data_IF_232660317944
#
_entry.id   IF_232660317944
#
_cell.length_a   1.000
_cell.length_b   1.000
_cell.length_c   1.000
_cell.angle_alpha   90.00
_cell.angle_beta   90.00
_cell.angle_gamma   90.00
#
_symmetry.space_group_name_H-M   'P 1'
#
loop_
_entity.id
_entity.type
_entity.pdbx_description
1 polymer ?
#
# COMPACT_ATOMS: atom_id res chain seq x y z
N UNK A 1 1.40 -21.83 -1.07
CA UNK A 1 2.42 -21.68 -2.20
C UNK A 1 3.30 -20.92 -1.08
N UNK A 2 3.14 -19.70 -0.62
CA UNK A 2 4.34 -18.83 0.04
C UNK A 2 4.60 -19.50 0.97
N UNK A 3 4.27 -20.22 1.98
CA UNK A 3 4.51 -21.37 2.78
C UNK A 3 5.70 -22.01 2.82
N UNK A 4 5.60 -22.32 1.55
CA UNK A 4 6.86 -23.14 0.73
C UNK A 4 8.39 -22.76 1.06
N UNK A 5 8.07 -21.14 0.77
CA UNK A 5 9.25 -19.86 0.42
C UNK A 5 10.27 -20.58 1.70
N UNK A 6 11.79 -20.61 1.66
CA UNK A 6 12.01 -20.97 2.92
C UNK A 6 12.00 -18.91 3.47
N UNK A 7 12.16 -19.13 4.97
CA UNK A 7 12.23 -18.15 5.53
C UNK A 7 10.61 -17.21 5.68
N UNK A 8 9.83 -17.76 4.99
CA UNK A 8 8.48 -17.22 5.48
C UNK A 8 7.80 -17.80 6.02
N UNK A 9 6.86 -17.23 6.73
CA UNK A 9 6.32 -17.60 8.22
C UNK A 9 4.69 -16.72 7.78
N UNK A 10 3.81 -17.47 7.75
CA UNK A 10 2.65 -16.50 7.05
C UNK A 10 1.99 -16.76 8.36
N UNK A 11 1.35 -15.54 8.95
CA UNK A 11 0.46 -15.38 9.94
C UNK A 11 -0.74 -14.93 9.55
N UNK A 12 -2.04 -15.65 9.82
CA UNK A 12 -3.57 -15.77 9.81
C UNK A 12 -4.00 -14.24 10.75
N UNK A 13 -4.68 -13.19 9.67
CA UNK A 13 -4.99 -12.01 10.44
C UNK A 13 -6.73 -12.28 11.02
N UNK A 14 -7.03 -12.20 12.22
CA UNK A 14 -8.54 -12.39 12.69
C UNK A 14 -9.12 -10.68 12.38
N UNK A 15 -9.24 -11.27 10.95
CA UNK A 15 -10.07 -10.36 10.39
C UNK A 15 -11.24 -10.51 9.63
N UNK A 16 -11.69 -10.15 9.14
CA UNK A 16 -13.55 -10.62 8.20
C UNK A 16 -12.74 -11.04 7.17
N UNK A 17 -12.67 -12.28 6.91
CA UNK A 17 -12.44 -12.45 5.49
C UNK A 17 -13.30 -12.09 4.27
N UNK A 18 -13.41 -10.78 3.69
CA UNK A 18 -14.38 -10.45 2.24
C UNK A 18 -13.34 -11.32 1.36
N UNK A 19 -13.86 -12.24 0.78
CA UNK A 19 -13.27 -12.86 0.16
C UNK A 19 -13.46 -11.77 -1.68
N UNK A 20 -13.63 -10.62 -1.18
CA UNK A 20 -13.92 -9.97 -2.08
C UNK A 20 -12.95 -9.12 -2.55
N UNK A 21 -12.03 -8.97 -3.70
CA UNK A 21 -10.94 -8.39 -4.27
C UNK A 21 -11.77 -6.41 -3.73
N UNK A 22 -10.64 -5.65 -3.68
CA UNK A 22 -11.11 -3.87 -3.16
C UNK A 22 -11.28 -3.61 -4.13
N UNK A 23 -11.22 -3.96 -5.70
CA UNK A 23 -12.50 -3.49 -6.72
C UNK A 23 -13.67 -3.64 -6.67
N UNK A 24 -14.34 -5.21 -6.37
CA UNK A 24 -15.44 -5.33 -5.52
C UNK A 24 -16.19 -4.05 -4.59
N UNK A 25 -15.51 -4.05 -3.82
CA UNK A 25 -16.05 -3.15 -2.68
C UNK A 25 -16.14 -1.61 -3.26
N UNK A 26 -15.87 -1.16 -5.10
CA UNK A 26 -15.41 0.08 -5.23
C UNK A 26 -16.93 1.13 -5.32
N UNK A 27 -17.94 0.50 -5.44
CA UNK A 27 -19.40 1.05 -5.06
C UNK A 27 -19.53 1.50 -3.50
N UNK A 28 -18.80 0.85 -2.73
CA UNK A 28 -19.02 1.36 -1.44
C UNK A 28 -18.17 1.55 -1.05
N UNK A 29 -17.60 2.94 -1.43
CA UNK A 29 -16.02 3.66 -0.77
C UNK A 29 -16.00 3.64 0.99
N UNK A 30 -16.57 4.32 1.44
CA UNK A 30 -16.73 3.98 3.26
C UNK A 30 -16.25 2.59 4.03
N UNK A 31 -17.37 1.36 3.50
CA UNK A 31 -17.03 -0.03 3.75
C UNK A 31 -15.62 0.00 3.19
N UNK A 32 -15.16 0.14 2.70
CA UNK A 32 -13.98 -0.30 1.46
C UNK A 32 -13.09 0.13 2.79
N UNK A 33 -12.77 1.30 3.15
CA UNK A 33 -11.81 1.73 4.00
C UNK A 33 -11.91 1.69 5.49
N UNK A 34 -12.92 0.93 5.55
CA UNK A 34 -13.25 0.64 6.82
C UNK A 34 -12.71 -0.82 7.28
N UNK A 35 -12.68 -1.03 6.31
CA UNK A 35 -11.97 -2.88 5.58
C UNK A 35 -11.01 -2.94 5.44
N UNK A 36 -10.10 -2.22 4.59
CA UNK A 36 -8.53 -1.78 5.03
C UNK A 36 -8.39 -1.49 6.14
N UNK A 37 -8.64 -0.46 6.62
CA UNK A 37 -8.40 0.05 8.23
C UNK A 37 -8.32 -1.03 9.23
N UNK A 38 -8.92 -1.94 8.85
CA UNK A 38 -8.88 -3.21 10.01
C UNK A 38 -8.08 -4.34 9.97
N UNK A 39 -8.31 -3.84 8.25
CA UNK A 39 -7.00 -5.18 7.67
C UNK A 39 -5.56 -4.76 8.59
N UNK A 40 -5.30 -3.38 8.14
CA UNK A 40 -4.00 -2.91 8.66
C UNK A 40 -3.90 -2.81 10.03
N UNK A 41 -4.65 -2.33 10.36
CA UNK A 41 -4.43 -2.78 12.43
C UNK A 41 -4.07 -4.08 12.70
N UNK A 42 -4.99 -4.98 12.40
CA UNK A 42 -4.69 -6.31 12.53
C UNK A 42 -3.14 -7.00 12.24
N UNK A 43 -2.73 -6.36 10.87
CA UNK A 43 -1.29 -6.48 10.74
C UNK A 43 -0.22 -5.87 11.74
N UNK A 44 -0.63 -5.15 12.29
CA UNK A 44 0.13 -4.06 12.94
C UNK A 44 0.04 -4.63 14.45
N UNK A 45 -1.00 -5.02 14.77
CA UNK A 45 -1.22 -5.60 16.24
C UNK A 45 -0.91 -7.21 16.37
N UNK A 46 -0.45 -7.88 14.88
CA UNK A 46 0.05 -9.17 14.50
C UNK A 46 1.83 -8.95 14.82
N UNK A 47 2.38 -7.77 14.32
CA UNK A 47 3.49 -6.96 14.37
C UNK A 47 4.48 -8.27 13.11
N UNK A 48 3.86 -7.77 11.96
CA UNK A 48 4.07 -8.63 10.91
C UNK A 48 5.05 -8.11 10.42
N UNK A 49 5.63 -8.81 9.69
CA UNK A 49 6.94 -7.77 8.59
C UNK A 49 6.71 -7.66 7.62
N UNK A 50 5.86 -8.02 6.89
CA UNK A 50 5.40 -7.35 5.63
C UNK A 50 3.70 -8.03 5.48
N UNK A 51 2.59 -6.96 4.90
CA UNK A 51 1.49 -7.46 4.47
C UNK A 51 1.53 -7.91 3.37
N UNK A 52 1.11 -8.99 2.65
CA UNK A 52 1.47 -9.25 1.14
C UNK A 52 0.02 -9.17 0.71
N UNK A 53 0.02 -8.35 -0.76
CA UNK A 53 -1.51 -8.43 -1.40
C UNK A 53 -0.88 -9.56 -2.92
N UNK A 54 -2.09 -9.98 -2.93
CA UNK A 54 -2.34 -11.10 -3.91
C UNK A 54 -2.77 -10.51 -5.59
N UNK A 55 -3.73 -9.69 -5.39
CA UNK A 55 -3.84 -8.96 -6.65
C UNK A 55 -3.21 -7.61 -6.46
N UNK A 56 -2.78 -7.58 -8.06
CA UNK A 56 -1.86 -6.08 -8.37
C UNK A 56 -3.16 -4.56 -8.20
N UNK A 57 -4.51 -4.80 -8.28
CA UNK A 57 -5.48 -3.79 -7.38
C UNK A 57 -5.36 -3.36 -6.39
N UNK A 58 -4.82 -4.44 -5.35
CA UNK A 58 -4.90 -4.03 -4.07
C UNK A 58 -3.66 -3.70 -3.71
N UNK A 59 -2.50 -4.52 -4.23
CA UNK A 59 -1.18 -3.57 -3.93
C UNK A 59 -1.22 -1.73 -4.44
N UNK A 60 -1.78 -2.00 -5.58
CA UNK A 60 -1.93 -0.41 -5.84
C UNK A 60 -2.84 0.88 -4.59
N UNK A 61 -4.05 0.19 -3.82
CA UNK A 61 -4.62 0.96 -3.15
C UNK A 61 -3.56 0.97 -2.33
N UNK A 62 -3.19 -0.20 -1.47
CA UNK A 62 -2.72 -0.25 -0.27
C UNK A 62 -0.80 0.26 -0.19
N UNK A 63 0.00 0.39 -1.39
CA UNK A 63 1.59 0.34 -1.31
C UNK A 63 1.63 1.71 -0.75
N UNK A 64 0.55 2.76 -1.15
CA UNK A 64 1.27 3.96 -0.42
C UNK A 64 1.08 4.23 1.26
N UNK A 65 0.42 3.21 1.99
CA UNK A 65 0.30 3.39 3.31
C UNK A 65 1.93 2.32 3.96
N UNK A 66 2.72 2.02 3.35
CA UNK A 66 3.84 1.44 3.97
C UNK A 66 4.53 2.69 4.75
N UNK A 67 4.41 3.76 4.35
CA UNK A 67 4.43 5.42 4.79
C UNK A 67 4.18 5.33 6.11
N UNK A 68 3.14 5.19 6.86
CA UNK A 68 2.23 5.32 7.88
C UNK A 68 2.28 3.98 8.75
N UNK A 69 2.58 2.95 7.79
CA UNK A 69 2.52 1.78 9.30
C UNK A 69 3.95 1.19 9.40
N UNK A 70 4.16 0.47 10.54
CA UNK A 70 5.50 -0.72 10.64
C UNK A 70 5.72 -1.66 10.13
N UNK A 71 4.98 -1.95 9.10
CA UNK A 71 5.75 -3.10 8.07
C UNK A 71 5.72 -2.51 6.68
N UNK A 72 5.90 -3.50 6.02
CA UNK A 72 6.14 -3.30 3.79
C UNK A 72 4.73 -3.69 4.17
N UNK A 73 4.55 -3.21 2.61
CA UNK A 73 3.80 -3.44 1.65
C UNK A 73 3.71 -4.13 0.29
N UNK A 74 3.53 -5.65 0.65
CA UNK A 74 4.27 -6.24 -1.00
C UNK A 74 3.46 -7.02 -1.35
N UNK A 75 3.72 -6.81 -2.91
CA UNK A 75 3.15 -7.71 -3.52
C UNK A 75 3.53 -9.11 -3.57
N UNK A 76 2.72 -10.19 -4.09
CA UNK A 76 3.42 -11.77 -3.61
C UNK A 76 4.13 -11.83 -5.12
N UNK A 77 4.58 -11.36 -6.16
CA UNK A 77 4.96 -11.50 -7.15
C UNK A 77 6.47 -11.01 -7.15
N UNK A 78 6.36 -10.05 -6.46
CA UNK A 78 8.05 -9.56 -5.73
C UNK A 78 8.47 -10.41 -4.51
N UNK A 79 7.73 -11.04 -3.98
CA UNK A 79 8.05 -12.41 -2.97
C UNK A 79 8.69 -13.38 -4.02
N UNK A 80 7.86 -14.14 -4.78
CA UNK A 80 8.38 -14.98 -6.07
C UNK A 80 9.47 -15.02 -6.81
N UNK A 81 9.38 -13.15 -7.46
CA UNK A 81 10.84 -12.87 -8.12
C UNK A 81 11.93 -12.84 -7.08
N UNK A 82 12.02 -12.47 -5.88
CA UNK A 82 13.14 -12.35 -5.15
C UNK A 82 13.77 -13.71 -5.10
N UNK A 83 12.70 -15.04 -4.82
CA UNK A 83 13.29 -16.46 -4.73
C UNK A 83 13.80 -17.11 -5.88
N UNK A 84 13.22 -16.33 -6.97
CA UNK A 84 13.97 -16.77 -8.58
C UNK A 84 15.47 -15.78 -8.90
N UNK A 85 15.32 -15.13 -8.09
CA UNK A 85 16.73 -14.29 -8.15
C UNK A 85 16.65 -12.99 -8.89
N UNK A 86 14.67 -12.65 -9.48
CA UNK A 86 14.69 -11.80 -10.17
C UNK A 86 14.46 -10.51 -9.25
N UNK A 87 15.07 -9.45 -8.89
CA UNK A 87 14.70 -8.21 -7.96
C UNK A 87 14.43 -7.45 -8.90
N UNK A 88 13.18 -6.55 -8.88
CA UNK A 88 13.09 -5.41 -9.42
C UNK A 88 12.43 -4.11 -8.20
N UNK A 89 12.79 -3.26 -8.33
CA UNK A 89 12.09 -2.09 -7.38
C UNK A 89 10.78 -1.79 -8.01
N UNK A 90 9.71 -1.63 -6.86
CA UNK A 90 8.25 -1.50 -7.36
C UNK A 90 7.84 0.13 -7.38
N UNK A 91 8.71 1.11 -8.73
CA UNK A 91 8.28 2.10 -8.97
C UNK A 91 7.38 2.68 -8.79
N UNK A 92 6.20 1.96 -8.71
CA UNK A 92 4.90 2.51 -8.72
C UNK A 92 4.68 2.72 -7.01
N UNK A 93 5.18 2.09 -6.14
CA UNK A 93 4.76 1.74 -4.68
C UNK A 93 5.81 3.52 -4.39
N UNK A 94 7.50 3.26 -5.07
CA UNK A 94 8.19 4.32 -4.55
C UNK A 94 7.22 5.46 -5.00
N UNK A 95 7.12 5.95 -6.44
CA UNK A 95 6.10 7.13 -6.50
C UNK A 95 5.02 8.07 -5.52
N UNK A 96 4.24 6.51 -5.06
CA UNK A 96 3.17 6.49 -4.71
C UNK A 96 2.95 6.69 -3.02
N UNK A 97 4.07 6.66 -2.58
CA UNK A 97 5.20 6.90 -1.06
C UNK A 97 4.92 7.98 -0.88
N UNK A 98 5.50 8.66 -2.13
CA UNK A 98 5.74 9.92 -1.67
C UNK A 98 4.48 11.16 -1.76
N UNK A 99 3.14 10.58 -2.08
CA UNK A 99 2.12 11.76 -2.16
C UNK A 99 2.35 13.39 -1.87
N UNK A 100 2.97 13.41 -3.34
CA UNK A 100 3.43 14.72 -3.80
C UNK A 100 3.48 14.59 -5.10
N UNK A 101 2.46 15.09 -5.58
CA UNK A 101 2.41 15.57 -7.54
C UNK A 101 3.33 16.17 -8.27
N UNK A 102 3.97 16.92 -7.17
CA UNK A 102 5.20 18.16 -7.77
C UNK A 102 6.64 16.74 -7.49
N UNK A 103 6.85 16.53 -6.41
CA UNK A 103 8.09 15.47 -6.11
C UNK A 103 7.67 14.24 -7.13
N UNK A 104 6.84 13.61 -7.19
CA UNK A 104 6.52 12.46 -8.19
C UNK A 104 7.26 13.03 -9.90
N UNK A 105 6.45 13.72 -10.59
CA UNK A 105 6.73 14.40 -11.72
C UNK A 105 8.57 14.89 -11.66
N UNK A 106 8.96 15.63 -10.33
CA UNK A 106 10.60 15.56 -10.70
C UNK A 106 11.12 14.05 -10.50
N UNK A 107 10.88 13.12 -9.55
CA UNK A 107 12.02 11.98 -9.66
C UNK A 107 11.08 11.09 -11.15
N UNK A 108 10.26 11.35 -11.70
CA UNK A 108 9.81 10.69 -13.06
C UNK A 108 10.19 11.59 -14.24
N UNK A 109 11.30 12.65 -14.22
CA UNK A 109 11.59 13.71 -14.82
C UNK A 109 11.99 13.05 -16.53
N UNK A 110 13.20 12.20 -16.34
CA UNK A 110 13.79 11.64 -17.57
C UNK A 110 13.15 10.53 -18.07
N UNK A 111 11.99 9.86 -16.88
CA UNK A 111 10.91 8.96 -18.24
C UNK A 111 9.96 10.07 -19.13
N UNK A 112 9.43 11.21 -18.59
CA UNK A 112 8.56 11.80 -18.73
C UNK A 112 9.59 12.13 -20.10
N UNK A 113 10.52 13.23 -19.93
CA UNK A 113 10.94 13.28 -21.23
C UNK A 113 11.67 12.80 -22.37
N UNK A 114 12.16 11.45 -22.10
CA UNK A 114 12.00 10.02 -22.82
C UNK A 114 10.75 9.92 -23.86
N UNK A 115 9.75 10.02 -23.21
CA UNK A 115 8.44 9.71 -23.63
C UNK A 115 7.71 10.83 -24.38
N UNK A 116 8.25 12.02 -23.92
CA UNK A 116 7.69 13.11 -24.47
C UNK A 116 6.50 13.94 -24.27
N UNK A 117 6.00 13.61 -22.62
CA UNK A 117 4.80 13.67 -22.19
C UNK A 117 5.40 14.95 -21.47
N UNK A 118 3.99 15.60 -21.98
CA UNK A 118 4.40 17.40 -21.22
C UNK A 118 3.90 17.00 -19.58
N UNK A 119 4.97 18.06 -19.18
CA UNK A 119 5.02 18.14 -17.47
C UNK A 119 3.51 18.50 -17.01
N UNK A 120 2.61 19.17 -17.37
CA UNK A 120 1.64 19.12 -16.94
C UNK A 120 0.47 18.62 -16.59
N UNK A 121 0.37 17.44 -17.77
CA UNK A 121 -0.06 16.06 -18.49
C UNK A 121 0.22 15.05 -17.55
N UNK A 122 1.54 15.58 -16.94
CA UNK A 122 1.76 14.28 -16.13
C UNK A 122 1.80 14.45 -14.98
N UNK A 123 1.38 15.95 -14.49
CA UNK A 123 0.97 16.03 -13.15
C UNK A 123 -0.19 16.12 -13.00
N UNK A 124 -1.13 15.96 -14.29
CA UNK A 124 -3.05 15.83 -13.99
C UNK A 124 -3.02 14.48 -13.89
N UNK A 125 -2.56 13.41 -14.50
CA UNK A 125 -1.98 12.24 -14.91
C UNK A 125 -1.72 11.44 -12.98
N UNK A 126 -0.83 11.71 -12.45
CA UNK A 126 -0.66 11.78 -11.15
C UNK A 126 -1.53 12.00 -10.47
N UNK A 127 -2.16 13.65 -10.25
CA UNK A 127 -3.01 13.80 -9.06
C UNK A 127 -4.28 13.05 -9.52
N UNK A 128 -4.85 12.43 -10.82
CA UNK A 128 -6.03 11.85 -11.25
C UNK A 128 -5.94 10.64 -11.34
N UNK A 129 -4.87 9.92 -11.42
CA UNK A 129 -4.77 8.35 -11.64
C UNK A 129 -3.78 8.02 -10.52
N UNK A 130 -2.48 8.39 -9.88
CA UNK A 130 -2.35 7.77 -8.81
C UNK A 130 -2.68 8.45 -7.58
N UNK A 131 -2.73 9.36 -6.93
CA UNK A 131 -3.06 9.77 -5.84
C UNK A 131 -4.14 10.66 -5.97
N UNK A 132 -5.30 10.89 -6.84
CA UNK A 132 -6.72 11.54 -6.86
C UNK A 132 -7.88 10.75 -6.04
N UNK A 133 -9.03 10.51 -6.93
CA UNK A 133 -10.26 10.38 -6.39
C UNK A 133 -10.32 9.17 -4.82
N UNK A 134 -8.97 8.41 -5.24
CA UNK A 134 -9.07 7.53 -3.90
C UNK A 134 -8.17 7.98 -2.39
N UNK A 135 -8.90 7.91 -1.96
CA UNK A 135 -9.08 8.13 -0.11
C UNK A 135 -7.21 8.27 -0.01
N UNK A 136 -6.83 9.01 0.25
CA UNK A 136 -5.76 9.58 0.83
C UNK A 136 -5.34 8.20 2.32
N UNK A 137 -3.88 7.83 2.02
CA UNK A 137 -3.43 6.70 2.83
C UNK A 137 -4.20 6.82 4.38
N UNK A 138 -4.96 5.67 4.90
CA UNK A 138 -5.81 5.09 5.89
C UNK A 138 -4.25 5.61 7.26
N UNK A 139 -4.17 6.80 7.15
CA UNK A 139 -3.61 7.06 8.68
C UNK A 139 -3.91 5.83 10.05
N UNK A 140 -2.70 5.35 9.99
CA UNK A 140 -2.44 5.05 11.55
C UNK A 140 -3.21 6.18 12.38
N UNK A 141 -4.48 5.81 13.29
CA UNK A 141 -4.77 6.67 13.86
C UNK A 141 -3.77 7.12 14.88
N UNK A 142 -3.00 8.20 15.13
CA UNK A 142 -1.76 8.47 15.75
C UNK A 142 -2.22 7.53 17.53
N UNK A 143 -1.21 7.43 17.82
CA UNK A 143 -0.89 6.51 18.72
C UNK A 143 -2.06 7.17 19.97
N UNK A 144 -3.31 6.85 19.58
CA UNK A 144 -3.96 7.38 21.35
C UNK A 144 -3.48 6.94 22.28
N UNK A 145 -2.57 8.00 22.78
CA UNK A 145 -2.08 7.86 23.71
C UNK A 145 -2.67 6.51 25.49
N UNK A 146 -1.75 5.53 24.93
CA UNK A 146 -2.28 4.59 25.73
C UNK A 146 -1.64 5.02 26.74
N UNK A 147 -2.00 6.11 27.86
CA UNK A 147 -0.28 6.24 28.52
C UNK A 147 -1.51 7.64 29.46
N UNK A 148 -2.78 7.79 29.74
CA UNK A 148 -3.25 8.31 30.87
C UNK A 148 -4.26 7.71 31.38
N UNK A 149 -4.28 6.36 31.73
CA UNK A 149 -4.99 5.91 33.35
C UNK A 149 -4.24 6.77 33.92
N UNK A 150 -4.84 7.83 34.82
CA UNK A 150 -4.17 8.54 35.76
C UNK A 150 -4.82 7.49 37.16
N UNK A 151 -4.43 7.09 38.35
CA UNK A 151 -4.89 6.48 39.46
C UNK A 151 -5.42 7.46 40.15
N UNK A 152 -6.65 7.19 40.31
CA UNK A 152 -7.43 8.04 41.42
C UNK A 152 -7.19 7.56 43.08
#
# INVERSE_FOLDING_TARGET
MLGAVPGIEIVELDVPAIRLQSATCATLPPYKREVQLKELEAAAAASVDALVTVYHSDHRELCAHEGDWPFRIVNVLEIVGDTMGFRQDDRYKHLKVMQDADAIVMDAADLIAQHGIDADMARRVVLQGMLGDRPLPLKRAAAQSFGQVVPS
#
